data_IF_256252604238
#
_entry.id   IF_256252604238
#
_cell.length_a   1.000
_cell.length_b   1.000
_cell.length_c   1.000
_cell.angle_alpha   90.00
_cell.angle_beta   90.00
_cell.angle_gamma   90.00
#
_symmetry.space_group_name_H-M   'P 1'
#
loop_
_entity.id
_entity.type
_entity.pdbx_description
1 polymer ?
#
# COMPACT_ATOMS: atom_id res chain seq x y z
N UNK A 1 0.85 -13.77 11.97
CA UNK A 1 2.67 -13.98 12.10
C UNK A 1 3.21 -12.46 11.99
N UNK A 2 4.06 -11.80 12.85
CA UNK A 2 5.02 -10.88 12.47
C UNK A 2 5.64 -10.45 11.24
N UNK A 3 4.79 -9.64 10.53
CA UNK A 3 5.85 -9.15 9.19
C UNK A 3 7.06 -8.83 9.79
N UNK A 4 8.19 -9.38 9.40
CA UNK A 4 9.83 -8.43 10.00
C UNK A 4 9.96 -7.50 8.96
N UNK A 5 10.23 -6.30 9.52
CA UNK A 5 10.47 -5.16 9.00
C UNK A 5 11.23 -5.17 7.06
N UNK A 6 12.03 -6.50 6.95
CA UNK A 6 13.06 -6.67 5.95
C UNK A 6 11.78 -7.13 5.12
N UNK A 7 11.38 -7.54 5.35
CA UNK A 7 9.58 -7.85 4.20
C UNK A 7 9.08 -6.58 4.33
N UNK A 8 8.84 -5.76 4.54
CA UNK A 8 8.47 -4.60 4.45
C UNK A 8 9.01 -3.61 3.59
N UNK A 9 10.29 -3.49 3.62
CA UNK A 9 11.03 -2.97 3.37
C UNK A 9 11.51 -3.44 1.70
N UNK A 10 11.56 -4.68 1.39
CA UNK A 10 11.08 -5.55 -0.10
C UNK A 10 10.00 -5.16 -0.64
N UNK A 11 8.97 -4.86 0.13
CA UNK A 11 8.03 -4.92 -0.55
C UNK A 11 7.69 -3.23 -1.11
N UNK A 12 8.01 -2.44 -0.26
CA UNK A 12 8.65 -1.08 -0.96
C UNK A 12 9.29 -0.36 -1.99
N UNK A 13 10.81 -1.37 -1.60
CA UNK A 13 11.42 -1.42 -2.90
C UNK A 13 11.47 -2.02 -4.39
N UNK A 14 10.31 -2.91 -4.15
CA UNK A 14 9.67 -3.66 -5.52
C UNK A 14 8.92 -2.49 -5.86
N UNK A 15 8.28 -1.91 -5.40
CA UNK A 15 7.19 -1.02 -5.76
C UNK A 15 7.70 0.19 -6.31
N UNK A 16 8.82 0.56 -5.77
CA UNK A 16 9.59 1.72 -6.06
C UNK A 16 9.79 1.27 -7.74
N UNK A 17 10.55 0.30 -7.75
CA UNK A 17 11.34 -0.18 -8.79
C UNK A 17 10.04 -0.33 -9.88
N UNK A 18 9.37 -0.94 -9.93
CA UNK A 18 7.91 -1.04 -10.63
C UNK A 18 7.05 0.44 -11.09
N UNK A 19 7.06 1.66 -10.63
CA UNK A 19 6.90 2.68 -10.51
C UNK A 19 7.82 3.70 -11.71
N UNK A 20 9.16 3.60 -11.08
CA UNK A 20 10.20 3.85 -11.97
C UNK A 20 10.21 3.76 -12.95
N UNK A 21 10.20 1.84 -13.57
CA UNK A 21 10.18 1.53 -14.73
C UNK A 21 8.56 1.66 -15.69
N UNK A 22 7.94 1.51 -15.07
CA UNK A 22 6.47 2.45 -15.92
C UNK A 22 6.54 3.97 -16.12
N UNK A 23 6.78 4.41 -15.34
CA UNK A 23 6.70 5.65 -15.17
C UNK A 23 7.89 6.51 -14.58
N UNK A 24 8.83 6.48 -15.77
CA UNK A 24 9.96 7.19 -14.95
C UNK A 24 10.10 8.82 -14.59
N UNK A 25 9.43 9.26 -14.95
CA UNK A 25 9.09 10.86 -14.56
C UNK A 25 8.48 11.15 -13.11
N UNK A 26 7.92 10.05 -12.37
CA UNK A 26 7.79 9.85 -11.15
C UNK A 26 8.88 10.02 -10.45
N UNK A 27 8.47 10.94 -8.63
CA UNK A 27 9.71 11.04 -7.73
C UNK A 27 8.72 9.90 -6.61
N UNK A 28 9.65 9.34 -6.07
CA UNK A 28 8.83 8.53 -4.69
C UNK A 28 9.93 8.59 -3.45
N UNK A 29 8.88 9.19 -2.60
CA UNK A 29 9.61 8.53 -1.35
C UNK A 29 8.93 7.95 -0.18
N UNK A 30 9.79 7.53 1.08
CA UNK A 30 8.82 6.32 1.55
C UNK A 30 9.43 6.65 3.21
N UNK A 31 8.46 5.79 3.69
CA UNK A 31 9.07 5.80 5.07
C UNK A 31 8.54 4.41 5.76
N UNK A 32 8.60 3.43 6.70
CA UNK A 32 8.38 2.34 7.31
C UNK A 32 7.83 3.03 8.91
N UNK A 33 6.43 2.76 9.33
CA UNK A 33 5.68 3.06 10.30
C UNK A 33 5.84 2.13 11.69
N UNK A 34 6.17 2.65 12.76
CA UNK A 34 6.09 1.23 13.54
C UNK A 34 6.74 -0.27 13.53
N UNK A 35 7.27 -0.18 12.45
CA UNK A 35 8.12 -1.43 12.00
C UNK A 35 6.79 -2.14 11.35
N UNK A 36 5.92 -2.35 11.18
CA UNK A 36 4.99 -2.49 10.86
C UNK A 36 3.57 -2.20 9.29
N UNK A 37 3.83 -1.03 9.04
CA UNK A 37 3.19 -0.57 7.68
C UNK A 37 4.15 0.16 7.16
N UNK A 38 4.10 0.74 5.99
CA UNK A 38 4.67 1.78 5.23
C UNK A 38 3.79 2.91 4.47
N UNK A 39 4.76 3.33 4.00
CA UNK A 39 3.79 4.88 2.95
C UNK A 39 4.84 4.89 1.59
N UNK A 40 4.59 5.20 0.46
CA UNK A 40 4.59 5.50 -0.74
C UNK A 40 4.61 6.49 -1.39
N UNK A 41 4.93 8.04 -1.01
CA UNK A 41 4.51 8.90 -1.44
C UNK A 41 5.48 9.50 -2.73
N UNK A 42 3.76 9.53 -3.61
CA UNK A 42 4.22 9.85 -5.29
C UNK A 42 4.06 11.18 -5.90
N UNK A 43 4.79 11.48 -6.69
CA UNK A 43 5.15 13.00 -7.22
C UNK A 43 5.27 13.14 -8.47
N UNK A 44 5.00 13.79 -9.52
CA UNK A 44 5.54 14.37 -11.09
C UNK A 44 5.98 16.00 -11.02
N UNK A 45 7.12 15.93 -11.65
CA UNK A 45 7.61 17.63 -11.35
C UNK A 45 6.86 18.16 -10.28
N UNK A 46 7.51 17.78 -8.95
CA UNK A 46 7.38 18.39 -7.86
C UNK A 46 5.80 18.84 -7.37
N UNK A 47 5.17 18.27 -7.77
CA UNK A 47 3.18 17.94 -7.58
C UNK A 47 3.01 16.59 -6.95
N UNK A 48 2.67 16.52 -5.92
CA UNK A 48 1.91 15.71 -4.99
C UNK A 48 0.90 14.85 -5.98
N UNK A 49 0.91 13.42 -6.07
CA UNK A 49 -0.39 13.06 -6.71
C UNK A 49 -0.85 12.19 -6.10
N UNK A 50 -0.18 11.62 -4.93
CA UNK A 50 -0.80 10.97 -3.78
C UNK A 50 -0.19 9.86 -2.97
N UNK A 51 -0.61 8.68 -2.60
CA UNK A 51 0.54 7.90 -1.82
C UNK A 51 -0.25 6.45 -1.88
N UNK A 52 1.37 5.90 -1.71
CA UNK A 52 0.31 4.13 -1.81
C UNK A 52 1.04 3.80 -0.24
N UNK A 53 -0.23 3.13 0.12
CA UNK A 53 -0.09 2.53 1.69
C UNK A 53 0.30 1.16 1.31
N UNK A 54 1.13 0.55 2.08
CA UNK A 54 2.02 -1.15 2.36
C UNK A 54 1.38 -1.37 3.61
N UNK A 55 0.62 -2.31 3.88
CA UNK A 55 -0.08 -2.63 5.04
C UNK A 55 0.49 -4.18 4.96
N UNK A 56 0.72 -4.31 6.73
CA UNK A 56 1.06 -5.86 7.01
C UNK A 56 -0.52 -6.35 7.58
N UNK A 57 -0.67 -7.84 7.39
CA UNK A 57 -2.20 -8.08 7.92
C UNK A 57 -2.90 -8.12 8.88
N UNK A 58 -2.22 -7.25 9.64
CA UNK A 58 -2.83 -6.52 10.72
C UNK A 58 -2.95 -5.46 10.68
N UNK A 59 -2.05 -4.13 10.11
CA UNK A 59 -1.75 -2.76 10.21
C UNK A 59 -3.16 -1.70 9.90
N UNK A 60 -4.03 -2.68 8.72
CA UNK A 60 -4.94 -1.98 7.47
C UNK A 60 -6.35 -2.41 8.62
N UNK A 61 -6.20 -3.51 9.44
CA UNK A 61 -7.56 -3.58 10.66
C UNK A 61 -7.51 -2.19 11.63
N UNK A 62 -6.50 -1.68 11.74
CA UNK A 62 -6.29 -0.36 12.68
C UNK A 62 -7.69 0.50 12.83
N UNK A 63 -8.31 0.99 13.75
CA UNK A 63 -9.88 1.85 13.21
C UNK A 63 -9.47 3.47 12.80
N UNK A 64 -7.93 4.08 12.93
CA UNK A 64 -8.34 5.08 11.92
C UNK A 64 -7.84 5.18 10.36
N UNK A 65 -6.94 3.78 9.74
CA UNK A 65 -6.70 3.35 8.33
C UNK A 65 -7.54 3.91 7.33
N UNK A 66 -9.06 3.50 7.99
CA UNK A 66 -9.77 3.84 6.77
C UNK A 66 -10.05 5.44 6.74
N UNK A 67 -9.82 6.01 7.65
CA UNK A 67 -10.32 7.36 7.96
C UNK A 67 -9.08 8.10 7.47
N UNK A 68 -7.41 7.20 7.39
CA UNK A 68 -6.80 8.55 6.51
C UNK A 68 -6.77 8.06 4.95
N UNK A 69 -7.24 6.96 4.68
CA UNK A 69 -7.72 6.65 3.04
C UNK A 69 -8.39 7.82 2.89
N UNK A 70 -9.55 7.85 3.55
CA UNK A 70 -10.72 9.08 3.30
C UNK A 70 -10.15 10.43 3.38
N UNK A 71 -9.64 10.42 4.12
CA UNK A 71 -8.82 11.96 4.41
C UNK A 71 -7.87 12.73 3.09
N UNK A 72 -7.02 11.44 2.13
CA UNK A 72 -5.99 11.63 1.66
C UNK A 72 -7.05 11.82 0.09
N UNK A 73 -8.34 10.68 0.52
CA UNK A 73 -9.09 10.95 -0.98
C UNK A 73 -9.86 12.15 -0.91
N UNK A 74 -9.56 12.80 0.23
CA UNK A 74 -10.44 14.13 -0.03
C UNK A 74 -9.94 15.61 0.02
N UNK A 75 -8.70 15.30 0.13
CA UNK A 75 -7.78 16.20 -0.18
C UNK A 75 -7.60 16.27 -2.13
N UNK A 76 -7.77 15.19 -2.34
CA UNK A 76 -7.91 15.19 -3.97
C UNK A 76 -6.53 14.33 -4.55
N UNK A 77 -6.43 13.76 -3.75
CA UNK A 77 -5.15 12.82 -3.99
C UNK A 77 -5.29 11.22 -3.77
N UNK A 78 -4.33 10.94 -4.87
CA UNK A 78 -4.76 9.09 -5.33
C UNK A 78 -4.41 7.90 -3.85
N UNK A 79 -5.05 7.20 -3.54
CA UNK A 79 -4.60 6.12 -3.02
C UNK A 79 -4.48 4.73 -3.13
N UNK A 80 -3.95 4.63 -3.21
CA UNK A 80 -3.16 2.49 -3.53
C UNK A 80 -3.43 2.61 -2.12
N UNK A 81 -3.76 0.86 -1.53
CA UNK A 81 -3.94 0.25 -0.28
C UNK A 81 -3.20 -0.99 -1.47
N UNK A 82 -1.79 -1.24 -0.58
CA UNK A 82 -1.36 -2.97 -0.88
C UNK A 82 -1.27 -3.59 0.41
N UNK A 83 -2.14 -4.91 0.15
CA UNK A 83 -1.55 -5.70 1.60
C UNK A 83 -1.24 -7.19 1.24
N UNK A 84 -0.91 -8.02 2.14
CA UNK A 84 -0.70 -9.60 1.91
C UNK A 84 -1.89 -10.13 1.31
N UNK A 85 -1.51 -11.12 0.00
CA UNK A 85 -2.60 -11.68 -0.49
C UNK A 85 -3.51 -11.95 0.33
N UNK A 86 -3.13 -12.82 1.92
CA UNK A 86 -3.97 -13.27 2.22
C UNK A 86 -5.51 -12.46 3.30
N UNK A 87 -5.34 -11.02 2.92
CA UNK A 87 -6.34 -10.37 3.51
C UNK A 87 -6.90 -9.39 2.49
N UNK A 88 -6.70 -9.61 0.92
CA UNK A 88 -6.78 -8.84 0.29
C UNK A 88 -8.40 -9.03 -0.27
N UNK A 89 -8.71 -9.74 0.19
CA UNK A 89 -10.69 -9.96 -0.61
C UNK A 89 -10.86 -9.09 0.67
N UNK A 90 -10.26 -9.54 2.02
CA UNK A 90 -11.24 -8.88 3.29
C UNK A 90 -11.38 -7.10 3.64
N UNK A 91 -9.51 -6.55 3.11
CA UNK A 91 -9.99 -5.24 2.96
C UNK A 91 -10.55 -4.41 2.13
N UNK A 92 -10.34 -5.50 0.35
CA UNK A 92 -10.86 -4.78 -0.09
C UNK A 92 -12.37 -4.95 -0.38
N UNK A 93 -12.93 -5.91 0.56
CA UNK A 93 -14.38 -5.66 0.37
C UNK A 93 -15.03 -4.83 1.69
N UNK A 94 -14.34 -4.58 2.83
CA UNK A 94 -14.31 -3.43 3.82
C UNK A 94 -14.03 -1.90 3.46
N UNK A 95 -13.23 -1.73 2.30
CA UNK A 95 -13.21 -0.33 1.84
C UNK A 95 -14.12 -0.02 1.28
N UNK A 96 -14.71 -1.18 0.04
CA UNK A 96 -16.36 -1.04 -0.74
C UNK A 96 -17.53 -0.71 0.01
N UNK A 97 -17.27 -1.24 1.19
CA UNK A 97 -18.61 -1.14 2.17
C UNK A 97 -18.53 0.16 2.41
N UNK A 98 -17.70 0.66 3.04
CA UNK A 98 -17.31 1.90 3.65
C UNK A 98 -17.26 2.88 2.62
N UNK A 99 -16.41 2.91 1.79
CA UNK A 99 -15.96 4.23 0.88
C UNK A 99 -17.13 4.33 -0.47
N UNK A 100 -17.67 3.15 -0.95
CA UNK A 100 -18.57 3.29 -2.30
C UNK A 100 -17.67 3.27 -3.78
N UNK A 101 -18.17 4.15 -3.89
CA UNK A 101 -17.55 5.06 -5.20
C UNK A 101 -16.57 5.48 -5.02
N UNK A 102 -16.05 5.77 -3.41
CA UNK A 102 -14.30 6.82 -3.08
C UNK A 102 -13.71 4.71 -2.90
N UNK A 103 -14.16 3.92 -3.00
CA UNK A 103 -12.98 3.21 -2.99
C UNK A 103 -11.60 3.40 -3.47
N UNK A 104 -10.72 3.40 -2.55
CA UNK A 104 -8.94 3.64 -3.44
C UNK A 104 -8.83 2.03 -3.93
N UNK A 105 -7.61 1.92 -5.18
CA UNK A 105 -7.06 0.65 -5.53
C UNK A 105 -6.61 0.46 -4.79
N UNK A 106 -6.64 -1.06 -4.38
CA UNK A 106 -6.35 -2.37 -3.89
C UNK A 106 -5.82 -3.29 -4.32
N UNK A 107 -4.19 -3.13 -3.58
CA UNK A 107 -3.17 -4.24 -4.64
C UNK A 107 -2.82 -5.26 -3.74
N UNK A 108 -2.32 -6.87 -4.10
CA UNK A 108 -1.18 -7.28 -3.07
C UNK A 108 -0.41 -7.55 -3.49
N UNK A 109 0.16 -7.80 -2.21
CA UNK A 109 1.81 -8.12 -2.56
C UNK A 109 2.25 -9.28 -3.72
N UNK A 110 1.09 -10.12 -3.98
CA UNK A 110 1.47 -11.14 -4.98
C UNK A 110 1.33 -10.56 -6.23
N UNK A 111 0.04 -9.56 -6.38
CA UNK A 111 0.18 -8.60 -7.51
C UNK A 111 1.38 -7.50 -7.86
N UNK A 112 2.41 -7.14 -7.01
CA UNK A 112 3.19 -6.56 -7.19
C UNK A 112 4.42 -7.40 -7.37
N UNK A 113 4.63 -8.65 -7.63
CA UNK A 113 5.79 -9.29 -7.75
C UNK A 113 6.61 -10.49 -6.74
N UNK A 114 5.57 -10.27 -5.73
CA UNK A 114 6.17 -10.39 -3.66
C UNK A 114 5.70 -11.29 -3.43
N UNK A 115 5.60 -12.76 -4.12
CA UNK A 115 5.34 -13.79 -3.01
C UNK A 115 6.04 -14.69 -1.76
N UNK A 116 5.16 -14.77 -1.55
CA UNK A 116 5.38 -15.75 0.44
C UNK A 116 6.20 -16.66 -0.63
N UNK A 117 7.57 -17.11 -0.30
CA UNK A 117 8.39 -18.20 -0.11
C UNK A 117 7.34 -19.09 0.28
N UNK A 118 7.07 -20.26 -0.27
CA UNK A 118 6.41 -21.56 0.32
C UNK A 118 7.08 -21.71 1.08
N UNK A 119 6.30 -22.18 2.18
CA UNK A 119 6.72 -22.84 3.58
C UNK A 119 7.66 -24.04 3.21
N UNK A 120 8.86 -24.63 4.02
CA UNK A 120 9.41 -25.81 3.78
C UNK A 120 8.28 -26.52 4.75
N UNK A 121 7.72 -27.71 3.95
CA UNK A 121 6.74 -28.59 4.52
C UNK A 121 7.61 -29.20 5.84
#
# INVERSE_FOLDING_TARGET
>A
MRVTIDRMEGVIANRIAMLAWSNPDLSTEWAIVNDDWGVITVSDGGRLLGFEYVESEISWARPERVRVYEETLDQGLTVVVIVPEEVYLEVRGRLSRLLGSRTPEVLSYDSIGITALPRPS
#
